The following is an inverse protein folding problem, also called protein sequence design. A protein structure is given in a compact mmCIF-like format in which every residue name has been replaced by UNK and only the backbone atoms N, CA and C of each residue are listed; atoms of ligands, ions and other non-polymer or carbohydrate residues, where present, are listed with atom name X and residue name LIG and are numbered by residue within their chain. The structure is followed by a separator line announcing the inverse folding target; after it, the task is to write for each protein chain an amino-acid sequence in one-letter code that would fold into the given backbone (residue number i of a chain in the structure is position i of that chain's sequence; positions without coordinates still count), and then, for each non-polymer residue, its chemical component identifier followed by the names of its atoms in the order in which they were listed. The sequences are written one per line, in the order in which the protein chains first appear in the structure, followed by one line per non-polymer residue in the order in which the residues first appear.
data_IF_954728143484
#
_entry.id   IF_954728143484
#
_cell.length_a   1.000
_cell.length_b   1.000
_cell.length_c   1.000
_cell.angle_alpha   90.00
_cell.angle_beta   90.00
_cell.angle_gamma   90.00
#
_symmetry.space_group_name_H-M   'P 1'
#
loop_
_entity.id
_entity.type
_entity.pdbx_description
1 polymer ?
#
# COMPACT_ATOMS: atom_id res chain seq x y z
N UNK A 1 -2.16 -18.91 1.16
CA UNK A 1 -2.49 -17.82 2.25
C UNK A 1 -0.54 -17.98 2.91
N UNK A 2 -0.20 -16.72 2.92
CA UNK A 2 0.66 -16.84 3.86
C UNK A 2 0.85 -16.55 5.29
N UNK A 3 1.53 -16.92 5.84
CA UNK A 3 1.60 -17.02 6.99
C UNK A 3 3.03 -15.70 7.71
N UNK A 4 2.67 -15.51 9.15
CA UNK A 4 3.91 -14.57 9.79
C UNK A 4 5.09 -15.69 10.26
N UNK A 5 4.85 -16.98 9.67
CA UNK A 5 6.18 -17.98 10.14
C UNK A 5 6.56 -18.36 8.83
N UNK A 6 6.28 -17.83 7.49
CA UNK A 6 6.93 -18.52 6.72
C UNK A 6 8.07 -17.69 6.34
N UNK A 7 9.17 -18.71 5.73
CA UNK A 7 10.50 -18.07 5.55
C UNK A 7 10.97 -16.88 5.01
N UNK A 8 9.95 -16.69 4.25
CA UNK A 8 10.08 -15.21 3.50
C UNK A 8 9.61 -13.55 4.09
N UNK A 9 8.98 -14.10 5.68
CA UNK A 9 9.02 -12.83 6.30
C UNK A 9 9.49 -13.36 7.59
N UNK A 10 10.52 -14.16 8.04
CA UNK A 10 10.88 -14.40 9.01
C UNK A 10 12.48 -13.66 9.11
N UNK A 11 13.02 -12.79 9.81
CA UNK A 11 14.74 -12.38 9.53
C UNK A 11 15.58 -13.38 10.83
N UNK A 12 16.82 -13.49 9.93
CA UNK A 12 18.04 -14.07 10.42
C UNK A 12 18.41 -13.26 11.55
N UNK A 13 18.05 -13.55 12.64
CA UNK A 13 18.57 -12.89 14.39
C UNK A 13 20.09 -13.27 14.04
N UNK A 14 20.77 -13.88 13.29
CA UNK A 14 22.30 -13.59 13.53
C UNK A 14 23.17 -12.61 12.83
N UNK A 15 22.32 -11.28 12.49
CA UNK A 15 22.73 -10.57 11.61
C UNK A 15 23.51 -9.63 12.60
N UNK A 16 23.98 -8.74 12.22
CA UNK A 16 25.18 -8.00 13.37
C UNK A 16 24.40 -6.53 14.02
N UNK A 17 23.08 -6.85 13.43
CA UNK A 17 21.93 -5.81 13.92
C UNK A 17 21.18 -6.07 15.37
N UNK A 18 20.99 -7.24 15.67
CA UNK A 18 20.10 -8.25 16.94
C UNK A 18 21.39 -8.21 17.62
N UNK A 19 22.59 -8.63 17.16
CA UNK A 19 23.86 -9.35 18.13
C UNK A 19 24.72 -8.30 18.33
N UNK A 20 25.01 -7.27 17.87
CA UNK A 20 25.53 -6.30 18.12
C UNK A 20 25.62 -4.93 19.34
N UNK A 21 24.06 -5.17 19.67
CA UNK A 21 23.68 -4.70 21.30
C UNK A 21 23.34 -3.21 19.95
N UNK A 22 22.80 -3.09 18.78
CA UNK A 22 22.39 -2.08 18.25
C UNK A 22 20.87 -1.61 18.17
N UNK A 23 19.95 -3.18 18.25
CA UNK A 23 18.87 -3.03 18.48
C UNK A 23 18.42 -2.89 19.71
N UNK A 24 17.14 -1.85 20.14
CA UNK A 24 16.92 -1.94 21.17
C UNK A 24 16.38 -2.97 21.93
N UNK A 25 15.99 -3.08 23.24
CA UNK A 25 15.79 -3.76 24.30
C UNK A 25 14.26 -3.74 24.34
N UNK A 26 13.36 -5.10 24.11
CA UNK A 26 12.19 -5.08 24.11
C UNK A 26 11.62 -4.68 23.26
N UNK A 27 11.73 -4.50 21.42
CA UNK A 27 11.36 -4.51 20.38
C UNK A 27 12.16 -5.96 19.92
N UNK A 28 10.78 -5.94 19.55
CA UNK A 28 10.40 -7.64 18.56
C UNK A 28 11.67 -7.79 17.24
N UNK A 29 12.02 -8.86 17.05
CA UNK A 29 12.98 -8.99 15.92
C UNK A 29 11.74 -9.14 14.62
N UNK A 30 10.95 -10.54 15.52
CA UNK A 30 10.03 -10.98 13.68
C UNK A 30 8.70 -9.85 14.11
N UNK A 31 8.22 -9.89 12.65
CA UNK A 31 6.57 -9.63 12.72
C UNK A 31 5.55 -10.28 13.33
N UNK A 32 6.06 -11.66 13.51
CA UNK A 32 4.97 -12.73 14.09
C UNK A 32 4.97 -12.61 15.53
N UNK A 33 5.92 -11.64 16.64
CA UNK A 33 6.01 -11.67 17.79
C UNK A 33 5.48 -9.63 17.79
N UNK A 34 5.11 -9.58 17.19
CA UNK A 34 4.11 -8.02 17.44
C UNK A 34 2.29 -8.16 17.57
N UNK A 35 1.89 -7.83 18.38
CA UNK A 35 0.21 -8.44 18.59
C UNK A 35 -0.15 -7.21 17.42
N UNK A 36 -1.20 -8.58 16.88
CA UNK A 36 -2.23 -7.46 15.96
C UNK A 36 -1.29 -7.45 14.83
N UNK A 37 -0.87 -7.57 13.98
CA UNK A 37 -0.09 -7.50 12.47
C UNK A 37 -0.63 -8.90 11.78
N UNK A 38 -0.71 -8.30 10.72
CA UNK A 38 -1.27 -9.22 9.61
C UNK A 38 -0.68 -8.94 8.59
N UNK A 39 -0.35 -10.14 7.26
CA UNK A 39 0.24 -9.84 6.59
C UNK A 39 -1.40 -9.98 5.33
N UNK A 40 -1.28 -8.94 4.98
CA UNK A 40 -2.43 -8.15 3.73
C UNK A 40 -1.93 -8.17 2.32
N UNK A 41 -2.63 -8.11 1.36
CA UNK A 41 -2.06 -7.50 0.06
C UNK A 41 -2.56 -6.43 0.40
N UNK A 42 -1.44 -5.23 -0.03
CA UNK A 42 -1.81 -3.72 -0.06
C UNK A 42 -2.94 -3.13 -0.15
N UNK A 43 -3.67 -3.58 -1.45
CA UNK A 43 -4.73 -3.46 -1.41
C UNK A 43 -5.75 -3.29 -0.34
N UNK A 44 -5.67 -4.79 0.11
CA UNK A 44 -6.50 -5.15 1.05
C UNK A 44 -6.36 -4.63 2.44
N UNK A 45 -5.02 -4.16 2.67
CA UNK A 45 -4.46 -3.47 4.11
C UNK A 45 -5.23 -1.59 3.52
N UNK A 46 -5.02 -1.22 2.33
CA UNK A 46 -5.85 0.07 2.33
C UNK A 46 -7.01 0.22 2.46
N UNK A 47 -8.03 -0.99 2.46
CA UNK A 47 -9.46 -1.37 2.70
C UNK A 47 -9.78 -1.30 4.21
N UNK A 48 -9.01 -2.26 4.54
CA UNK A 48 -9.12 -2.03 6.06
C UNK A 48 -8.82 -0.94 6.78
N UNK A 49 -7.76 -0.60 6.64
CA UNK A 49 -7.56 1.04 7.36
C UNK A 49 -8.43 1.95 7.00
N UNK A 50 -9.15 1.91 5.72
CA UNK A 50 -10.21 3.18 6.05
C UNK A 50 -11.32 2.38 6.44
N UNK A 51 -11.77 1.38 6.68
CA UNK A 51 -13.06 1.07 7.33
C UNK A 51 -12.16 1.09 8.98
N UNK A 52 -10.91 0.36 9.28
CA UNK A 52 -10.77 0.78 10.73
C UNK A 52 -11.11 2.16 11.57
N UNK A 53 -10.34 3.22 10.79
CA UNK A 53 -9.89 4.81 11.12
C UNK A 53 -11.76 5.43 10.63
N UNK A 54 -12.55 5.09 9.49
CA UNK A 54 -13.36 5.67 9.29
C UNK A 54 -13.81 6.53 8.23
N UNK A 55 -12.42 6.44 7.65
CA UNK A 55 -11.68 7.91 6.52
C UNK A 55 -12.10 7.66 5.32
N UNK A 56 -13.72 7.00 5.02
CA UNK A 56 -13.80 6.76 3.32
C UNK A 56 -13.85 7.96 2.69
N UNK A 57 -14.70 9.42 3.62
CA UNK A 57 -15.07 10.33 3.06
C UNK A 57 -14.57 11.61 3.36
N UNK A 58 -13.41 11.12 4.07
CA UNK A 58 -12.26 12.25 4.85
C UNK A 58 -11.63 12.68 3.25
N UNK A 59 -11.04 13.90 2.84
CA UNK A 59 -10.42 14.60 2.13
C UNK A 59 -8.76 14.32 2.19
N UNK A 60 -8.14 13.13 1.83
CA UNK A 60 -6.94 12.84 2.09
C UNK A 60 -6.13 12.87 1.02
N UNK A 61 -6.19 13.65 -0.13
CA UNK A 61 -5.47 13.77 -1.47
C UNK A 61 -5.93 15.71 -1.39
N UNK A 62 -4.85 16.27 -1.36
CA UNK A 62 -4.57 17.40 -1.96
C UNK A 62 -3.99 17.63 -3.28
N UNK A 63 -4.23 18.33 -4.19
CA UNK A 63 -3.73 18.71 -5.64
C UNK A 63 -3.93 19.76 -5.58
N UNK A 64 -2.36 20.57 -6.18
CA UNK A 64 -2.48 21.96 -6.20
C UNK A 64 -1.97 22.14 -7.68
N UNK A 65 -2.82 22.63 -8.09
CA UNK A 65 -1.91 23.15 -9.99
C UNK A 65 -2.27 24.78 -9.60
N UNK A 66 -1.16 25.47 -9.02
CA UNK A 66 -1.68 27.00 -9.03
C UNK A 66 -2.48 27.28 -8.61
N UNK A 67 -3.44 28.25 -9.26
CA UNK A 67 -4.75 29.10 -8.04
C UNK A 67 -5.84 28.22 -7.92
N UNK A 68 -5.58 26.67 -8.47
CA UNK A 68 -6.63 25.72 -8.46
C UNK A 68 -6.10 24.70 -6.91
N UNK A 69 -6.86 24.59 -6.16
CA UNK A 69 -6.82 23.20 -5.19
C UNK A 69 -7.90 22.37 -5.31
N UNK A 70 -7.65 21.15 -5.53
CA UNK A 70 -8.49 19.97 -5.24
C UNK A 70 -8.56 19.04 -4.32
N UNK A 71 -9.74 18.64 -3.46
CA UNK A 71 -9.47 18.02 -2.25
C UNK A 71 -10.17 16.54 -3.08
N UNK A 72 -9.54 15.61 -2.27
CA UNK A 72 -10.20 14.40 -3.25
C UNK A 72 -10.68 13.44 -2.06
N UNK A 73 -11.89 12.61 -1.48
CA UNK A 73 -11.89 11.84 -0.65
C UNK A 73 -11.65 10.62 -1.32
N UNK A 74 -11.46 9.72 -0.18
CA UNK A 74 -10.65 8.17 -0.07
C UNK A 74 -11.16 7.25 -1.45
N UNK A 75 -12.30 7.74 -1.10
CA UNK A 75 -13.48 6.66 -1.62
C UNK A 75 -13.55 7.04 -3.22
N UNK A 76 -13.38 8.38 -4.03
CA UNK A 76 -13.32 8.82 -5.12
C UNK A 76 -11.80 8.14 -5.74
N UNK A 77 -10.41 8.02 -4.59
CA UNK A 77 -8.90 7.87 -5.17
C UNK A 77 -9.68 6.21 -5.37
N UNK A 78 -9.92 4.87 -4.83
CA UNK A 78 -10.04 3.86 -4.73
C UNK A 78 -11.48 3.80 -5.95
N UNK A 79 -12.47 4.84 -6.49
CA UNK A 79 -13.14 4.33 -7.49
C UNK A 79 -12.34 4.80 -8.89
N UNK A 80 -11.41 5.63 -8.80
CA UNK A 80 -10.29 5.80 -9.70
C UNK A 80 -9.60 4.97 -10.22
N UNK A 81 -8.81 4.55 -9.06
CA UNK A 81 -7.97 2.97 -8.82
C UNK A 81 -8.52 1.73 -9.55
N UNK A 82 -10.08 1.81 -9.45
CA UNK A 82 -10.96 0.76 -9.95
C UNK A 82 -11.01 0.56 -10.93
N UNK A 83 -11.59 1.72 -11.73
CA UNK A 83 -11.90 2.01 -13.60
C UNK A 83 -10.80 2.53 -14.05
N UNK A 84 -9.17 2.74 -13.62
CA UNK A 84 -7.90 2.49 -14.19
C UNK A 84 -7.84 1.09 -14.29
N UNK A 85 -7.42 0.31 -13.15
CA UNK A 85 -7.38 -1.18 -13.29
C UNK A 85 -8.29 -1.83 -14.54
N UNK A 86 -9.59 -1.91 -14.22
CA UNK A 86 -10.44 -2.26 -15.45
C UNK A 86 -9.92 -1.83 -16.72
N UNK A 87 -9.48 -0.57 -17.03
CA UNK A 87 -9.10 -0.28 -18.11
C UNK A 87 -7.57 -1.24 -18.61
N UNK A 88 -6.93 -0.80 -17.63
CA UNK A 88 -5.52 -1.99 -17.84
C UNK A 88 -5.79 -3.21 -18.38
N UNK A 89 -6.82 -4.01 -17.54
CA UNK A 89 -7.05 -5.14 -17.88
C UNK A 89 -7.62 -5.70 -19.20
N UNK A 90 -8.86 -5.01 -19.47
CA UNK A 90 -10.04 -4.77 -20.40
C UNK A 90 -9.54 -4.18 -21.66
N UNK A 91 -8.79 -3.26 -21.73
CA UNK A 91 -8.62 -2.66 -23.11
C UNK A 91 -7.38 -2.66 -23.82
N UNK A 92 -6.17 -2.62 -22.31
CA UNK A 92 -4.48 -2.98 -22.87
C UNK A 92 -3.67 -3.97 -22.17
N UNK A 93 -4.73 -4.62 -22.11
CA UNK A 93 -4.42 -6.39 -21.92
C UNK A 93 -3.43 -7.21 -20.62
N UNK A 94 -3.12 -5.51 -19.76
CA UNK A 94 -2.21 -6.07 -18.73
C UNK A 94 -2.89 -7.31 -17.71
N UNK A 95 -2.31 -8.72 -17.28
CA UNK A 95 -2.39 -9.25 -16.47
C UNK A 95 -1.40 -9.50 -15.43
N UNK A 96 -2.12 -10.41 -14.59
CA UNK A 96 -1.63 -10.43 -13.15
C UNK A 96 0.08 -11.09 -12.87
N UNK A 97 0.41 -10.50 -12.55
CA UNK A 97 2.43 -10.60 -12.61
C UNK A 97 2.81 -9.81 -13.72
N UNK A 98 2.25 -9.19 -14.01
CA UNK A 98 2.82 -8.09 -15.71
C UNK A 98 3.58 -6.74 -14.58
N UNK A 99 4.80 -5.74 -15.29
CA UNK A 99 5.09 -5.02 -14.36
C UNK A 99 4.74 -4.19 -15.29
N UNK A 100 4.27 -2.91 -14.49
CA UNK A 100 3.97 -1.55 -15.65
C UNK A 100 5.09 -0.44 -14.28
N UNK A 101 5.56 0.41 -15.45
CA UNK A 101 5.94 1.19 -15.38
C UNK A 101 5.63 2.67 -15.46
N UNK A 102 5.47 3.50 -13.70
CA UNK A 102 4.97 4.73 -13.89
C UNK A 102 5.38 5.73 -13.90
N UNK A 103 5.48 6.92 -14.68
CA UNK A 103 6.21 7.81 -14.98
C UNK A 103 5.50 8.90 -14.63
N UNK A 104 5.11 9.76 -13.44
CA UNK A 104 4.38 10.79 -13.57
C UNK A 104 4.99 12.15 -12.40
N UNK A 105 4.50 13.16 -12.28
CA UNK A 105 4.82 13.63 -11.60
C UNK A 105 4.38 14.09 -10.50
N UNK A 106 4.49 14.76 -9.15
CA UNK A 106 3.57 14.71 -7.92
C UNK A 106 2.04 15.07 -8.69
N UNK A 107 1.08 14.20 -8.25
CA UNK A 107 0.06 14.66 -8.90
C UNK A 107 -1.03 13.53 -8.35
N UNK A 108 -2.14 13.31 -8.52
CA UNK A 108 -3.03 12.83 -7.94
C UNK A 108 -2.97 11.18 -9.03
N UNK A 109 -2.76 11.83 -10.28
CA UNK A 109 -2.81 10.65 -11.60
C UNK A 109 -1.73 9.37 -10.82
N UNK A 110 -0.87 9.95 -10.66
CA UNK A 110 0.35 9.00 -9.65
C UNK A 110 -0.67 7.87 -8.85
N UNK A 111 -1.62 8.54 -7.90
CA UNK A 111 -2.16 7.83 -6.69
C UNK A 111 -2.96 6.69 -7.74
N UNK A 112 -3.47 7.28 -8.60
CA UNK A 112 -4.85 6.42 -9.07
C UNK A 112 -4.09 5.33 -9.67
N UNK A 113 -2.36 5.57 -10.74
CA UNK A 113 -2.00 4.56 -11.33
C UNK A 113 -1.68 3.42 -10.59
N UNK A 114 -1.12 3.68 -9.41
CA UNK A 114 -0.58 2.47 -8.09
C UNK A 114 -1.42 2.21 -7.99
N UNK A 115 -2.68 2.58 -7.07
CA UNK A 115 -3.65 2.48 -6.77
C UNK A 115 -4.29 1.13 -8.02
N UNK A 116 -4.59 1.45 -8.82
CA UNK A 116 -5.11 0.94 -10.15
C UNK A 116 -4.33 -0.31 -11.00
N UNK A 117 -3.03 -0.46 -10.53
CA UNK A 117 -2.35 -1.30 -10.36
C UNK A 117 -1.92 -2.67 -9.65
N UNK A 118 -2.24 -1.66 -8.38
CA UNK A 118 -2.83 -3.33 -7.42
C UNK A 118 -3.72 -4.02 -7.24
N UNK A 119 -5.25 -2.97 -8.17
CA UNK A 119 -6.53 -3.61 -7.70
C UNK A 119 -6.38 -4.66 -9.17
#
# INVERSE_FOLDING_TARGET
MTSLNDPEFLVDESKVWFTGGYWPEGVPHQLKDVEGIEILPMWEGFIKSADHYGIWDNDICIFVYGPYMERVKLRTLFEYGKKFGTFLYDKLGIRKGDVVAIDLPNSINFVVAYMGCMY
#
